data_IF_178398390347
#
_entry.id   IF_178398390347
#
_cell.length_a   1.000
_cell.length_b   1.000
_cell.length_c   1.000
_cell.angle_alpha   90.00
_cell.angle_beta   90.00
_cell.angle_gamma   90.00
#
_symmetry.space_group_name_H-M   'P 1'
#
loop_
_entity.id
_entity.type
_entity.pdbx_description
1 polymer ?
#
# COMPACT_ATOMS: atom_id res chain seq x y z
N UNK A 1 -6.13 -5.51 14.87
CA UNK A 1 -6.19 -6.89 14.20
C UNK A 1 -7.44 -6.79 14.59
N UNK A 2 -7.37 -7.83 16.47
CA UNK A 2 -8.92 -7.39 17.35
C UNK A 2 -10.17 -6.60 16.68
N UNK A 3 -9.92 -5.39 16.30
CA UNK A 3 -11.46 -4.37 15.67
C UNK A 3 -11.91 -5.01 14.41
N UNK A 4 -11.23 -5.53 13.11
CA UNK A 4 -11.55 -5.93 12.44
C UNK A 4 -12.50 -7.54 12.15
N UNK A 5 -11.59 -8.30 13.28
CA UNK A 5 -12.15 -9.46 14.12
C UNK A 5 -13.91 -9.20 14.39
N UNK A 6 -13.55 -8.49 15.33
CA UNK A 6 -14.82 -7.70 15.95
C UNK A 6 -15.87 -7.10 15.00
N UNK A 7 -16.11 -6.70 13.69
CA UNK A 7 -16.56 -5.73 13.41
C UNK A 7 -17.17 -6.68 12.39
N UNK A 8 -16.18 -7.75 12.13
CA UNK A 8 -16.53 -8.91 10.83
C UNK A 8 -17.31 -9.84 11.64
N UNK A 9 -17.85 -10.09 12.98
CA UNK A 9 -18.50 -10.62 13.40
C UNK A 9 -19.73 -10.15 13.75
N UNK A 10 -19.63 -8.96 14.16
CA UNK A 10 -21.37 -8.00 14.27
C UNK A 10 -21.43 -7.90 12.76
N UNK A 11 -20.87 -7.44 11.76
CA UNK A 11 -21.64 -7.28 10.48
C UNK A 11 -22.27 -8.18 10.08
N UNK A 12 -22.16 -9.40 10.11
CA UNK A 12 -22.31 -10.94 9.94
C UNK A 12 -23.22 -11.39 10.65
N UNK A 13 -23.59 -10.65 12.02
CA UNK A 13 -25.37 -11.21 12.59
C UNK A 13 -25.76 -9.72 12.22
N UNK A 14 -25.85 -8.99 11.40
CA UNK A 14 -26.74 -7.54 10.96
C UNK A 14 -26.79 -6.73 12.21
N UNK A 15 -25.44 -6.94 13.12
CA UNK A 15 -25.36 -5.33 13.93
C UNK A 15 -24.64 -4.55 12.92
N UNK A 16 -24.57 -3.41 14.06
CA UNK A 16 -24.07 -2.26 13.32
C UNK A 16 -22.47 -2.41 14.16
N UNK A 17 -21.19 -1.96 13.15
CA UNK A 17 -19.93 -2.49 13.70
C UNK A 17 -19.91 -1.12 15.02
N UNK A 18 -18.92 -1.90 15.78
CA UNK A 18 -18.16 -1.15 17.08
C UNK A 18 -16.58 -0.42 16.43
N UNK A 19 -16.42 1.23 16.10
CA UNK A 19 -15.49 1.49 15.58
C UNK A 19 -15.11 2.04 17.00
N UNK A 20 -13.33 1.97 16.99
CA UNK A 20 -12.35 2.43 17.99
C UNK A 20 -11.67 2.75 17.87
N UNK A 21 -10.67 2.31 17.12
CA UNK A 21 -9.46 2.73 16.62
C UNK A 21 -9.63 3.16 15.40
N UNK A 22 -9.98 2.45 14.55
CA UNK A 22 -10.38 3.53 12.78
C UNK A 22 -11.58 4.06 13.07
N UNK A 23 -11.71 5.58 12.59
CA UNK A 23 -13.33 6.56 12.33
C UNK A 23 -14.12 6.08 11.35
N UNK A 24 -13.66 4.81 10.70
CA UNK A 24 -14.93 4.34 9.93
C UNK A 24 -14.87 2.79 9.82
N UNK A 25 -15.76 1.97 9.37
CA UNK A 25 -16.03 0.82 9.27
C UNK A 25 -14.53 0.16 8.53
N UNK A 26 -14.02 -0.94 9.01
CA UNK A 26 -13.04 -1.39 8.53
C UNK A 26 -13.38 -2.65 7.85
N UNK A 27 -14.45 -3.61 8.38
CA UNK A 27 -14.73 -5.19 7.90
C UNK A 27 -15.96 -4.68 6.73
N UNK A 28 -15.75 -5.87 5.65
CA UNK A 28 -16.13 -5.51 4.27
C UNK A 28 -16.19 -3.93 4.13
N UNK A 29 -15.19 -3.43 4.10
CA UNK A 29 -15.04 -2.06 3.52
C UNK A 29 -13.13 -1.82 2.68
N UNK A 30 -13.26 -0.94 2.53
CA UNK A 30 -11.68 -0.07 1.77
C UNK A 30 -11.64 1.43 2.04
N UNK A 31 -10.83 2.19 2.79
CA UNK A 31 -10.59 3.36 2.73
C UNK A 31 -9.08 3.83 2.60
N UNK A 32 -8.85 5.56 2.03
CA UNK A 32 -7.96 5.55 2.90
C UNK A 32 -7.05 5.29 4.28
N UNK A 33 -5.46 5.15 3.80
CA UNK A 33 -4.57 4.60 4.97
C UNK A 33 -4.94 5.60 6.23
N UNK A 34 -4.54 5.12 7.48
CA UNK A 34 -5.12 5.93 8.74
C UNK A 34 -4.60 6.94 9.18
N UNK A 35 -3.50 7.16 7.90
CA UNK A 35 -2.56 8.41 8.00
C UNK A 35 -3.39 10.20 8.11
N UNK A 36 -2.21 10.72 7.79
CA UNK A 36 -2.62 12.38 8.40
C UNK A 36 -2.91 12.73 6.60
N UNK A 37 -3.92 13.04 6.03
CA UNK A 37 -3.62 13.99 5.06
C UNK A 37 -2.63 15.21 4.83
N UNK A 38 -2.12 15.11 4.03
CA UNK A 38 -0.96 15.89 3.61
C UNK A 38 -1.39 17.44 3.07
N UNK A 39 -1.28 18.60 2.96
CA UNK A 39 -1.33 19.83 1.95
C UNK A 39 -2.13 19.37 0.50
N UNK A 40 -0.80 18.72 -0.05
CA UNK A 40 -1.07 18.09 -1.41
C UNK A 40 -1.96 16.83 -1.73
N UNK A 41 -2.39 16.74 -0.63
CA UNK A 41 -3.41 15.58 -0.98
C UNK A 41 -3.16 13.95 -0.52
N UNK A 42 -2.12 14.02 -0.71
CA UNK A 42 -1.59 12.87 -0.47
C UNK A 42 -1.58 12.57 1.24
N UNK A 43 -1.67 10.87 1.58
CA UNK A 43 -1.51 10.25 2.86
C UNK A 43 -0.02 10.51 3.34
N UNK A 44 0.47 10.28 4.49
CA UNK A 44 1.55 9.97 5.11
C UNK A 44 2.32 8.39 4.49
N UNK A 45 1.77 7.70 4.24
CA UNK A 45 1.93 6.62 4.07
C UNK A 45 2.70 6.48 2.43
N UNK A 46 1.47 6.95 1.72
CA UNK A 46 2.36 7.18 0.12
C UNK A 46 3.78 8.28 0.21
N UNK A 47 3.47 9.67 0.85
CA UNK A 47 4.53 10.24 0.47
C UNK A 47 6.14 9.61 1.10
N UNK A 48 5.96 8.86 2.48
CA UNK A 48 6.97 7.45 2.86
C UNK A 48 7.24 6.71 1.63
N UNK A 49 6.43 6.01 0.80
CA UNK A 49 6.85 5.24 0.05
C UNK A 49 7.76 6.01 -1.31
N UNK A 50 7.41 7.82 -1.38
CA UNK A 50 7.88 8.05 -2.40
C UNK A 50 9.09 8.60 -1.88
N UNK A 51 9.36 8.70 -0.54
CA UNK A 51 11.06 9.12 0.19
C UNK A 51 11.80 8.23 0.19
N UNK A 52 11.34 6.91 0.60
CA UNK A 52 12.29 5.97 0.74
C UNK A 52 12.78 5.70 -0.37
N UNK A 53 11.85 5.59 -1.77
CA UNK A 53 12.39 4.63 -2.78
C UNK A 53 13.56 5.51 -3.43
N UNK A 54 13.15 7.19 -3.06
CA UNK A 54 14.44 8.52 -3.86
C UNK A 54 15.46 7.89 -3.03
N UNK A 55 15.71 7.34 -1.82
CA UNK A 55 16.78 7.60 -0.43
C UNK A 55 17.53 5.86 -0.67
N UNK A 56 16.31 4.66 -0.91
CA UNK A 56 17.04 3.70 -1.87
C UNK A 56 17.67 3.91 -2.76
N UNK A 57 17.37 3.90 -4.01
CA UNK A 57 17.98 4.34 -4.80
C UNK A 57 18.71 4.99 -5.18
N UNK A 58 18.92 6.22 -4.19
CA UNK A 58 20.24 7.09 -4.15
C UNK A 58 19.65 8.04 -5.81
N UNK A 59 18.39 8.53 -6.02
CA UNK A 59 18.24 9.16 -6.67
C UNK A 59 17.05 9.74 -6.64
N UNK A 60 17.39 11.30 -6.87
CA UNK A 60 16.15 12.20 -6.06
C UNK A 60 14.77 12.41 -7.73
N UNK A 61 15.14 12.10 -8.87
CA UNK A 61 14.78 12.17 -10.22
C UNK A 61 13.76 11.32 -10.61
N UNK A 62 14.03 9.93 -9.49
CA UNK A 62 12.70 8.61 -9.51
C UNK A 62 11.60 9.33 -9.63
N UNK A 63 10.74 9.13 -10.55
CA UNK A 63 8.99 9.49 -10.58
C UNK A 63 8.61 8.20 -10.14
N UNK A 64 8.10 8.35 -8.71
CA UNK A 64 7.34 7.01 -8.39
C UNK A 64 5.78 8.10 -7.97
N UNK A 65 4.60 7.52 -7.84
CA UNK A 65 3.74 7.98 -7.11
C UNK A 65 2.82 6.19 -6.84
N UNK A 66 1.89 6.84 -5.33
CA UNK A 66 1.75 5.22 -4.69
C UNK A 66 -0.20 6.10 -4.37
N UNK A 67 -0.90 5.02 -3.88
CA UNK A 67 -1.63 5.28 -3.43
C UNK A 67 -2.10 3.67 -2.48
N UNK A 68 -2.15 4.36 -1.51
CA UNK A 68 -2.40 3.86 -0.10
C UNK A 68 -4.02 3.17 0.33
N UNK A 69 -4.11 2.05 0.38
CA UNK A 69 -5.66 2.23 0.66
C UNK A 69 -5.66 0.92 1.76
N UNK A 70 -6.32 0.65 3.10
CA UNK A 70 -6.53 0.15 3.64
C UNK A 70 -7.25 -1.30 3.61
N UNK A 71 -7.26 -2.25 3.48
CA UNK A 71 -8.10 -3.52 2.98
C UNK A 71 -7.91 -4.29 4.31
N UNK A 72 -9.51 -4.73 4.65
CA UNK A 72 -10.19 -5.83 5.28
C UNK A 72 -8.90 -7.32 5.41
N UNK A 73 -7.89 -7.19 4.94
CA UNK A 73 -7.27 -8.42 5.55
C UNK A 73 -6.65 -8.32 6.95
N UNK A 74 -6.27 -9.90 7.63
CA UNK A 74 -5.91 -9.70 8.59
C UNK A 74 -4.21 -9.52 8.73
N UNK A 75 -3.68 -10.30 7.81
CA UNK A 75 -1.82 -10.60 7.73
C UNK A 75 -1.75 -9.91 6.18
N UNK A 76 -0.52 -9.50 6.19
CA UNK A 76 0.34 -8.98 5.29
C UNK A 76 -0.37 -8.21 3.99
N UNK A 77 0.20 -7.25 3.05
CA UNK A 77 -0.03 -6.67 2.34
C UNK A 77 0.24 -6.83 0.72
N UNK A 78 -0.49 -6.23 -0.25
CA UNK A 78 -0.88 -6.36 -1.22
C UNK A 78 -0.64 -5.30 -1.92
N UNK A 79 0.47 -5.54 -3.48
CA UNK A 79 0.95 -3.98 -4.11
C UNK A 79 0.88 -4.43 -5.42
N UNK A 80 -0.22 -3.30 -6.42
CA UNK A 80 -0.30 -4.00 -7.55
C UNK A 80 0.85 -2.62 -8.11
N UNK A 81 1.84 -2.90 -9.05
CA UNK A 81 2.52 -1.53 -9.43
C UNK A 81 3.06 -2.19 -10.90
N UNK A 82 2.97 -1.09 -11.62
CA UNK A 82 2.99 -0.54 -12.75
C UNK A 82 4.06 0.39 -13.15
N UNK A 83 5.31 -0.25 -13.99
CA UNK A 83 6.66 -0.10 -14.11
C UNK A 83 7.10 0.53 -15.10
N UNK A 84 7.80 1.61 -15.54
CA UNK A 84 7.81 2.21 -16.59
C UNK A 84 9.67 2.20 -17.41
N UNK A 85 10.07 1.18 -17.66
CA UNK A 85 11.33 0.90 -18.08
C UNK A 85 11.98 2.16 -19.47
N UNK A 86 13.48 2.31 -19.38
CA UNK A 86 13.74 3.12 -20.31
C UNK A 86 13.95 2.48 -21.40
N UNK A 87 14.11 1.16 -21.93
CA UNK A 87 13.88 0.18 -22.94
C UNK A 87 13.13 -1.00 -22.31
N UNK A 88 12.59 -1.29 -23.44
CA UNK A 88 11.65 -2.32 -23.83
C UNK A 88 12.04 -3.57 -23.15
N UNK A 89 11.30 -4.12 -21.63
CA UNK A 89 11.21 -5.26 -21.26
C UNK A 89 10.72 -6.57 -22.19
N UNK A 90 12.09 -7.36 -22.28
CA UNK A 90 11.92 -8.54 -23.52
C UNK A 90 12.11 -9.54 -22.26
N UNK A 91 12.22 -11.01 -22.77
CA UNK A 91 12.50 -12.35 -21.75
C UNK A 91 13.99 -11.82 -21.70
N UNK A 92 14.80 -11.48 -22.55
CA UNK A 92 16.14 -11.61 -22.05
C UNK A 92 16.42 -10.44 -21.03
N UNK A 93 15.96 -9.44 -21.12
CA UNK A 93 16.02 -7.99 -19.81
C UNK A 93 15.52 -8.67 -18.90
N UNK A 94 14.32 -9.65 -18.34
CA UNK A 94 13.74 -9.86 -17.50
C UNK A 94 14.54 -10.50 -16.45
N UNK A 95 15.09 -11.58 -16.82
CA UNK A 95 15.88 -12.35 -16.17
C UNK A 95 17.23 -10.96 -15.25
N UNK A 96 17.61 -10.44 -15.98
CA UNK A 96 18.77 -9.19 -15.83
C UNK A 96 18.21 -8.33 -14.63
N UNK A 97 16.74 -8.13 -14.86
CA UNK A 97 16.29 -6.93 -13.69
C UNK A 97 16.10 -8.28 -12.45
N UNK A 98 15.54 -9.43 -13.12
CA UNK A 98 14.73 -10.19 -11.80
C UNK A 98 16.29 -10.51 -11.05
N UNK A 99 17.39 -10.65 -11.46
CA UNK A 99 18.26 -11.21 -10.98
C UNK A 99 19.25 -10.23 -9.88
N UNK A 100 19.03 -8.53 -10.27
CA UNK A 100 19.46 -7.49 -9.83
C UNK A 100 17.76 -6.91 -8.52
N UNK A 101 17.02 -7.25 -8.73
CA UNK A 101 16.14 -7.31 -7.70
C UNK A 101 16.35 -8.57 -6.59
N UNK A 102 16.65 -9.37 -6.77
CA UNK A 102 17.05 -10.89 -6.24
C UNK A 102 18.20 -10.06 -5.20
N UNK A 103 19.10 -9.65 -5.49
CA UNK A 103 20.50 -9.09 -4.59
C UNK A 103 20.42 -7.66 -3.82
N UNK A 104 19.41 -7.28 -3.61
CA UNK A 104 18.46 -5.72 -3.38
C UNK A 104 17.70 -6.22 -2.44
N UNK A 105 17.54 -7.25 -2.33
CA UNK A 105 16.26 -7.67 -1.33
C UNK A 105 17.37 -8.64 0.05
#
# INVERSE_FOLDING_TARGET
>A
MEELEQQTREVLEGKEPTSKIFKQQYAFNLFSHNTSILSNGYNEEEMKLVKEMRKIWNDMNVRVTATCIRVSVMLAHAESVNLQFEIPLDEVNFWYFALLCSLLM
#
